data_IF_711513451587
#
_entry.id   IF_711513451587
#
_cell.length_a   1.000
_cell.length_b   1.000
_cell.length_c   1.000
_cell.angle_alpha   90.00
_cell.angle_beta   90.00
_cell.angle_gamma   90.00
#
_symmetry.space_group_name_H-M   'P 1'
#
loop_
_entity.id
_entity.type
_entity.pdbx_description
1 polymer ?
#
# COMPACT_ATOMS: atom_id res chain seq x y z
N UNK A 1 6.93 23.85 10.11
CA UNK A 1 7.72 23.11 9.47
C UNK A 1 7.00 23.51 7.48
N UNK A 2 8.45 22.41 7.04
CA UNK A 2 7.73 22.52 5.85
C UNK A 2 6.90 21.17 5.18
N UNK A 3 6.42 21.81 3.86
CA UNK A 3 5.50 20.59 3.59
C UNK A 3 6.68 19.19 2.98
N UNK A 4 5.65 17.81 3.51
CA UNK A 4 6.00 16.92 3.16
C UNK A 4 6.19 16.43 1.59
N UNK A 5 6.65 16.84 0.73
CA UNK A 5 6.73 15.97 -1.17
C UNK A 5 6.53 14.72 -1.02
N UNK A 6 5.64 13.78 -1.27
CA UNK A 6 5.77 12.52 -1.44
C UNK A 6 4.83 12.20 -3.12
N UNK A 7 4.97 11.16 -3.63
CA UNK A 7 5.25 10.69 -4.50
C UNK A 7 5.11 9.47 -4.28
N UNK A 8 4.16 9.01 -5.34
CA UNK A 8 3.10 7.74 -5.35
C UNK A 8 3.46 6.49 -6.60
N UNK A 9 4.02 5.61 -6.04
CA UNK A 9 3.94 4.10 -7.38
C UNK A 9 2.74 3.64 -7.44
N UNK A 10 1.92 3.25 -8.02
CA UNK A 10 0.69 2.43 -8.15
C UNK A 10 -0.43 3.46 -8.00
N UNK A 11 -1.33 4.30 -9.04
CA UNK A 11 -2.18 5.20 -8.68
C UNK A 11 -3.37 4.45 -8.72
N UNK A 12 -3.80 3.45 -7.48
CA UNK A 12 -5.00 2.41 -7.39
C UNK A 12 -5.77 2.75 -6.36
N UNK A 13 -6.88 2.44 -6.02
CA UNK A 13 -7.56 2.35 -5.19
C UNK A 13 -7.34 2.90 -4.44
N UNK A 14 -5.98 2.34 -3.33
CA UNK A 14 -5.58 2.79 -2.02
C UNK A 14 -4.74 4.15 -2.15
N UNK A 15 -4.29 4.86 -3.30
CA UNK A 15 -3.62 5.86 -3.53
C UNK A 15 -4.96 7.28 -3.75
N UNK A 16 -6.14 6.54 -4.30
CA UNK A 16 -7.40 7.73 -4.32
C UNK A 16 -7.57 7.41 -3.16
N UNK A 17 -8.36 6.87 -2.04
CA UNK A 17 -8.50 6.96 -0.81
C UNK A 17 -7.61 7.54 0.23
N UNK A 18 -6.09 7.92 0.08
CA UNK A 18 -4.98 8.72 0.67
C UNK A 18 -5.16 9.72 0.49
N UNK A 19 -5.60 10.41 -1.14
CA UNK A 19 -5.54 11.58 -1.54
C UNK A 19 -6.41 12.11 -1.02
N UNK A 20 -7.70 11.42 -1.42
CA UNK A 20 -9.19 11.82 -0.61
C UNK A 20 -9.23 12.40 0.29
N UNK A 21 -8.76 11.47 1.67
CA UNK A 21 -8.39 11.44 2.78
C UNK A 21 -7.40 13.20 2.95
N UNK A 22 -6.29 12.94 2.29
CA UNK A 22 -5.46 14.59 2.45
C UNK A 22 -6.19 15.59 2.40
N UNK A 23 -6.82 15.64 1.11
CA UNK A 23 -8.17 16.86 0.93
C UNK A 23 -9.31 17.08 1.89
N UNK A 24 -9.71 15.96 2.50
CA UNK A 24 -10.85 15.76 3.02
C UNK A 24 -10.67 16.45 4.69
N UNK A 25 -9.41 15.91 5.09
CA UNK A 25 -8.95 16.32 6.33
C UNK A 25 -8.36 17.60 6.88
N UNK A 26 -7.78 18.37 5.30
CA UNK A 26 -7.06 19.29 5.52
C UNK A 26 -7.21 20.59 6.71
N UNK A 27 -8.81 20.62 6.55
CA UNK A 27 -8.77 21.61 7.74
C UNK A 27 -9.48 21.29 9.10
N UNK A 28 -9.26 20.19 9.29
CA UNK A 28 -9.30 19.51 10.26
C UNK A 28 -8.34 20.20 11.60
N UNK A 29 -8.75 20.12 12.79
CA UNK A 29 -7.88 21.21 13.97
C UNK A 29 -7.29 19.86 14.60
N UNK A 30 -5.87 20.26 15.09
CA UNK A 30 -5.18 19.39 16.34
C UNK A 30 -5.89 18.34 17.03
N UNK A 31 -6.95 18.73 18.15
CA UNK A 31 -7.33 18.59 18.64
C UNK A 31 -8.35 17.40 18.10
N UNK A 32 -8.69 17.61 17.12
CA UNK A 32 -10.15 16.74 16.27
C UNK A 32 -9.63 15.29 16.50
N UNK A 33 -10.87 14.50 16.95
CA UNK A 33 -10.79 13.06 16.89
C UNK A 33 -11.52 12.89 15.19
N UNK A 34 -10.26 11.85 14.85
CA UNK A 34 -10.71 11.88 13.30
C UNK A 34 -10.40 10.59 13.16
N UNK A 35 -11.79 9.63 12.55
CA UNK A 35 -11.86 7.97 12.48
C UNK A 35 -10.39 7.97 11.74
N UNK A 36 -9.48 6.60 12.00
CA UNK A 36 -8.22 6.13 11.67
C UNK A 36 -6.85 7.17 11.30
N UNK A 37 -7.35 8.03 12.14
CA UNK A 37 -6.19 8.46 12.41
C UNK A 37 -6.05 9.00 13.71
N UNK A 38 -4.63 8.38 14.21
CA UNK A 38 -3.85 8.53 15.90
C UNK A 38 -3.66 10.27 16.14
N UNK A 39 -3.28 10.50 15.00
CA UNK A 39 -2.88 12.30 15.52
C UNK A 39 -3.27 13.01 13.81
N UNK A 40 -3.91 14.27 14.51
CA UNK A 40 -4.17 15.10 13.15
C UNK A 40 -2.75 15.91 12.98
N UNK A 41 -1.94 16.19 13.85
CA UNK A 41 -0.61 16.72 13.66
C UNK A 41 0.55 15.78 14.27
N UNK A 42 1.36 14.95 13.48
CA UNK A 42 2.35 13.98 14.21
C UNK A 42 3.45 14.75 13.72
N UNK A 43 4.33 15.23 14.99
CA UNK A 43 5.41 15.22 15.20
C UNK A 43 6.14 16.92 14.18
N UNK A 44 4.82 17.79 14.51
CA UNK A 44 5.11 19.15 13.99
C UNK A 44 4.22 19.26 12.31
N UNK A 45 3.86 17.77 12.29
CA UNK A 45 3.23 17.63 10.55
C UNK A 45 2.19 17.48 10.53
N UNK A 46 1.14 18.78 10.01
CA UNK A 46 -0.80 18.19 10.08
C UNK A 46 -0.78 17.69 8.91
N UNK A 47 -1.67 17.12 9.02
CA UNK A 47 -2.05 16.49 7.31
C UNK A 47 -2.22 17.33 6.45
N UNK A 48 -2.55 18.53 6.24
CA UNK A 48 -2.42 19.31 5.22
C UNK A 48 -1.09 19.58 4.42
N UNK A 49 -0.04 19.56 5.36
CA UNK A 49 1.69 19.84 4.92
C UNK A 49 1.73 18.25 3.91
N UNK A 50 1.08 17.16 3.93
CA UNK A 50 1.32 16.35 3.03
C UNK A 50 0.90 17.11 1.81
N UNK A 51 1.98 17.21 0.47
CA UNK A 51 1.80 17.97 -0.95
C UNK A 51 2.58 16.58 -2.13
N UNK A 52 1.29 16.19 -2.77
CA UNK A 52 1.40 15.04 -3.64
C UNK A 52 2.18 15.66 -4.75
N UNK A 53 3.60 15.14 -5.03
CA UNK A 53 4.90 16.40 -6.27
C UNK A 53 4.86 15.22 -7.62
N UNK A 54 4.80 13.71 -7.22
CA UNK A 54 4.91 12.79 -8.43
C UNK A 54 4.06 11.44 -8.23
N UNK A 55 3.64 11.07 -9.37
CA UNK A 55 3.37 9.64 -9.75
C UNK A 55 3.04 8.90 -11.06
N UNK A 56 3.42 7.64 -10.49
CA UNK A 56 4.07 6.77 -11.41
C UNK A 56 2.55 5.41 -11.57
N UNK A 57 2.49 5.16 -12.35
CA UNK A 57 1.36 4.03 -13.35
C UNK A 57 2.03 2.96 -13.58
N UNK A 58 1.30 2.17 -14.80
CA UNK A 58 1.51 1.36 -16.09
C UNK A 58 0.38 1.66 -16.70
N UNK A 59 -0.73 1.74 -16.30
CA UNK A 59 -1.98 1.84 -16.71
C UNK A 59 -1.88 2.85 -17.97
N UNK A 60 -2.51 2.48 -18.99
CA UNK A 60 -3.13 3.49 -20.61
C UNK A 60 -3.85 4.23 -19.89
N UNK A 61 -4.54 3.95 -19.28
CA UNK A 61 -5.63 5.16 -18.79
C UNK A 61 -5.38 6.20 -17.74
N UNK A 62 -4.09 5.82 -17.21
CA UNK A 62 -3.45 6.58 -15.90
C UNK A 62 -2.69 7.16 -16.62
N UNK A 63 -1.76 6.86 -17.20
CA UNK A 63 -0.52 7.58 -17.48
C UNK A 63 -0.44 8.51 -18.76
N UNK A 64 -0.17 10.34 -18.21
CA UNK A 64 -0.64 11.17 -18.56
C UNK A 64 -1.56 11.70 -18.60
N UNK A 65 -2.40 11.33 -17.89
CA UNK A 65 -3.60 12.00 -16.73
C UNK A 65 -3.23 13.03 -15.51
N UNK A 66 -3.71 14.05 -15.24
CA UNK A 66 -3.53 14.89 -14.01
C UNK A 66 -3.61 14.17 -12.72
N UNK A 67 -3.02 13.63 -11.88
CA UNK A 67 -3.49 12.70 -10.72
C UNK A 67 -4.42 13.19 -10.04
N UNK A 68 -5.13 14.26 -9.98
CA UNK A 68 -6.44 14.28 -9.46
C UNK A 68 -8.04 13.19 -10.32
N UNK A 69 -7.56 13.79 -11.33
CA UNK A 69 -8.69 12.37 -12.31
C UNK A 69 -8.16 11.39 -12.81
N UNK A 70 -7.03 10.70 -12.29
CA UNK A 70 -6.46 9.45 -12.36
C UNK A 70 -6.82 8.93 -11.24
N UNK A 71 -6.73 9.58 -10.02
CA UNK A 71 -7.12 8.24 -8.82
C UNK A 71 -8.57 8.09 -8.98
N UNK A 72 -9.57 8.55 -9.97
CA UNK A 72 -11.23 8.41 -10.10
C UNK A 72 -11.41 7.75 -11.15
N UNK A 73 -9.46 7.31 -12.27
CA UNK A 73 -10.18 6.55 -13.50
C UNK A 73 -9.98 5.34 -13.21
N UNK A 74 -11.18 4.01 -14.07
CA UNK A 74 -11.14 3.11 -13.98
C UNK A 74 -9.80 2.35 -14.24
N UNK A 75 -9.43 1.36 -13.67
CA UNK A 75 -10.13 0.23 -12.89
C UNK A 75 -10.58 0.63 -11.69
N UNK A 76 -9.97 1.95 -10.87
CA UNK A 76 -10.19 2.71 -9.68
C UNK A 76 -11.28 2.32 -9.56
N UNK A 77 -12.47 1.90 -7.86
CA UNK A 77 -13.81 2.03 -7.61
C UNK A 77 -13.99 2.54 -6.45
N UNK A 78 -13.04 2.93 -5.67
CA UNK A 78 -13.26 3.29 -4.15
C UNK A 78 -14.20 4.25 -4.00
N UNK A 79 -14.98 4.35 -3.29
CA UNK A 79 -15.88 5.41 -2.92
C UNK A 79 -15.26 6.41 -2.66
N UNK A 80 -15.89 7.69 -3.53
CA UNK A 80 -15.76 8.80 -3.82
C UNK A 80 -16.13 9.62 -2.66
N UNK A 81 -15.28 10.57 -1.79
CA UNK A 81 -15.98 11.06 -0.37
C UNK A 81 -15.48 12.27 -0.43
N UNK A 82 -14.90 12.49 -1.33
CA UNK A 82 -13.85 13.76 -1.30
C UNK A 82 -13.60 14.76 -2.57
N UNK A 83 -13.76 15.56 -3.51
CA UNK A 83 -13.42 16.52 -4.84
C UNK A 83 -12.19 16.78 -4.34
N UNK A 84 -11.07 16.31 -4.94
CA UNK A 84 -9.65 16.54 -5.39
C UNK A 84 -9.16 17.39 -6.35
N UNK A 85 -8.77 18.88 -6.19
CA UNK A 85 -8.41 20.26 -7.03
C UNK A 85 -7.30 19.58 -7.72
N UNK A 86 -7.27 19.80 -9.18
CA UNK A 86 -6.38 20.05 -9.70
C UNK A 86 -4.58 20.65 -9.28
N UNK A 87 -3.49 19.38 -9.08
CA UNK A 87 -2.63 19.72 -8.18
C UNK A 87 -0.84 20.31 -9.44
N UNK A 88 -1.32 19.97 -10.71
CA UNK A 88 -0.62 19.99 -12.13
C UNK A 88 0.36 18.83 -12.16
N UNK A 89 0.20 17.33 -11.38
CA UNK A 89 0.96 16.49 -10.71
C UNK A 89 0.46 15.33 -12.14
N UNK A 90 1.07 15.37 -13.26
CA UNK A 90 0.62 14.03 -14.35
C UNK A 90 0.85 13.38 -13.88
N UNK A 91 0.14 11.44 -14.13
CA UNK A 91 0.65 10.04 -13.77
C UNK A 91 1.57 10.27 -14.62
N UNK A 92 3.11 9.78 -14.56
CA UNK A 92 4.26 9.46 -15.43
C UNK A 92 4.39 7.58 -15.36
N UNK A 93 4.79 7.52 -16.68
CA UNK A 93 4.76 6.15 -16.97
C UNK A 93 5.77 5.51 -16.27
N UNK A 94 5.71 4.14 -14.97
CA UNK A 94 6.92 3.77 -14.68
C UNK A 94 7.07 2.55 -14.83
N UNK A 95 8.05 1.83 -14.29
CA UNK A 95 8.36 0.23 -14.70
C UNK A 95 7.57 -0.33 -14.31
N UNK A 96 7.34 -1.78 -15.38
CA UNK A 96 6.25 -2.62 -14.94
C UNK A 96 6.58 -3.67 -14.65
N UNK A 97 8.18 -4.34 -14.83
CA UNK A 97 8.53 -5.61 -14.37
C UNK A 97 7.33 -6.63 -13.84
N UNK A 98 7.15 -7.32 -12.92
CA UNK A 98 6.11 -8.16 -12.13
C UNK A 98 5.23 -7.68 -11.78
N UNK A 99 4.74 -6.32 -11.94
CA UNK A 99 3.90 -5.32 -11.32
C UNK A 99 2.22 -5.81 -12.27
N UNK A 100 2.64 -6.34 -13.18
CA UNK A 100 0.74 -6.86 -13.45
C UNK A 100 1.03 -8.23 -14.14
N UNK A 101 0.02 -8.91 -13.38
CA UNK A 101 -0.34 -10.04 -12.92
C UNK A 101 -1.21 -10.68 -14.13
N UNK A 102 -1.46 -12.05 -14.46
CA UNK A 102 -2.51 -12.56 -15.27
C UNK A 102 -3.62 -12.20 -14.95
N UNK A 103 -4.21 -11.91 -14.29
CA UNK A 103 -6.08 -11.73 -14.00
C UNK A 103 -5.88 -10.34 -14.69
N UNK A 104 -4.07 -9.30 -13.32
CA UNK A 104 -4.32 -8.05 -13.80
C UNK A 104 -4.42 -7.74 -15.56
N UNK A 105 -4.07 -8.29 -16.09
CA UNK A 105 -3.66 -7.98 -17.28
C UNK A 105 -4.94 -8.18 -18.54
N UNK A 106 -5.96 -8.86 -17.77
CA UNK A 106 -6.94 -8.78 -18.55
C UNK A 106 -7.60 -7.48 -18.46
N UNK A 107 -7.89 -6.48 -17.76
CA UNK A 107 -8.39 -5.33 -17.58
C UNK A 107 -7.69 -4.71 -17.86
N UNK A 108 -6.35 -4.42 -17.42
CA UNK A 108 -5.38 -3.09 -17.36
C UNK A 108 -4.78 -3.50 -18.73
N UNK A 109 -4.18 -2.51 -19.69
CA UNK A 109 -3.30 -2.21 -20.71
C UNK A 109 -2.29 -1.60 -20.84
N UNK A 110 -1.43 -2.16 -20.52
CA UNK A 110 0.06 -0.94 -20.20
C UNK A 110 0.03 -0.07 -21.52
N UNK A 111 0.50 1.01 -20.79
CA UNK A 111 0.49 2.87 -21.42
C UNK A 111 1.77 2.51 -22.24
N UNK A 112 1.88 2.95 -23.67
CA UNK A 112 2.96 2.89 -24.59
C UNK A 112 4.02 3.55 -23.96
N UNK A 113 5.29 3.50 -24.47
CA UNK A 113 6.48 3.92 -24.37
C UNK A 113 7.49 3.41 -23.00
N UNK A 114 8.66 4.21 -22.52
CA UNK A 114 9.39 3.84 -21.71
C UNK A 114 8.98 4.45 -20.46
N UNK A 115 9.73 3.27 -19.05
CA UNK A 115 9.66 4.22 -18.25
C UNK A 115 10.59 5.75 -17.74
N UNK A 116 9.86 6.47 -17.17
CA UNK A 116 10.66 8.03 -17.53
C UNK A 116 12.00 7.36 -16.29
N UNK A 117 12.85 8.38 -16.14
CA UNK A 117 14.30 8.54 -15.37
C UNK A 117 13.35 8.80 -14.03
N UNK A 118 13.17 8.17 -12.84
CA UNK A 118 12.65 7.80 -11.72
C UNK A 118 13.57 8.51 -11.10
N UNK A 119 14.86 8.44 -10.62
CA UNK A 119 15.74 9.35 -9.85
C UNK A 119 15.55 10.92 -10.38
N UNK A 120 15.52 11.59 -11.05
CA UNK A 120 15.37 12.44 -11.82
C UNK A 120 14.29 13.01 -11.43
N UNK A 121 12.86 12.52 -11.89
CA UNK A 121 11.85 13.01 -11.66
C UNK A 121 11.87 13.23 -10.15
N UNK A 122 12.31 11.74 -9.15
CA UNK A 122 12.32 12.26 -7.94
C UNK A 122 13.33 13.28 -6.97
N UNK A 123 14.17 14.22 -7.67
CA UNK A 123 15.01 14.83 -7.60
C UNK A 123 14.49 16.35 -7.92
N UNK A 124 14.28 16.25 -9.17
CA UNK A 124 13.23 17.44 -9.58
C UNK A 124 12.16 18.28 -9.01
N UNK A 125 11.30 17.00 -8.57
CA UNK A 125 10.48 16.64 -7.91
C UNK A 125 10.58 17.32 -6.57
N UNK A 126 12.19 17.37 -5.69
CA UNK A 126 12.30 17.48 -4.33
C UNK A 126 11.43 16.59 -3.43
N UNK A 127 11.22 15.10 -3.86
CA UNK A 127 10.32 14.48 -3.26
C UNK A 127 11.25 13.91 -1.51
N UNK A 128 10.24 13.89 -0.94
CA UNK A 128 10.76 13.64 0.44
C UNK A 128 10.59 12.31 0.58
N UNK A 129 9.42 12.13 0.68
CA UNK A 129 8.94 10.36 0.66
C UNK A 129 8.28 9.30 -0.11
N UNK A 130 8.60 8.51 -0.61
CA UNK A 130 7.68 7.63 -1.75
C UNK A 130 6.91 6.16 -1.31
N UNK A 131 5.89 6.57 -1.88
CA UNK A 131 4.84 5.29 -1.13
C UNK A 131 4.91 4.05 -2.62
N UNK A 132 4.49 3.22 -1.56
CA UNK A 132 4.20 1.97 -2.15
C UNK A 132 3.23 1.39 -2.65
N UNK A 133 2.48 1.74 -3.64
CA UNK A 133 1.12 0.73 -3.41
C UNK A 133 0.93 -0.42 -4.92
N UNK A 134 1.67 -0.47 -5.49
CA UNK A 134 2.35 -1.47 -6.46
C UNK A 134 1.03 -2.75 -5.70
N UNK A 135 0.89 -4.00 -6.83
CA UNK A 135 -0.12 -5.36 -7.02
C UNK A 135 0.66 -6.12 -6.03
N UNK A 136 -0.11 -6.51 -5.27
CA UNK A 136 0.84 -7.83 -4.49
C UNK A 136 1.49 -9.07 -5.37
N UNK A 137 2.91 -9.44 -5.03
CA UNK A 137 3.58 -10.34 -5.66
C UNK A 137 4.35 -9.68 -6.58
N UNK A 138 4.36 -8.31 -6.38
CA UNK A 138 5.32 -7.57 -6.97
C UNK A 138 6.57 -7.18 -6.54
N UNK A 139 7.17 -8.12 -6.53
CA UNK A 139 8.57 -8.47 -5.98
C UNK A 139 9.97 -7.69 -6.73
N UNK A 140 10.05 -8.12 -7.96
CA UNK A 140 10.75 -7.47 -8.66
C UNK A 140 10.55 -5.77 -9.03
N UNK A 141 9.30 -5.27 -9.39
CA UNK A 141 9.21 -4.04 -9.70
C UNK A 141 9.50 -3.41 -8.25
N UNK A 142 8.82 -3.62 -7.06
CA UNK A 142 9.49 -3.01 -5.47
C UNK A 142 10.73 -2.67 -5.32
N UNK A 143 11.61 -4.07 -5.73
CA UNK A 143 13.24 -3.93 -5.29
C UNK A 143 13.63 -3.23 -6.48
N UNK A 144 13.38 -3.23 -7.52
CA UNK A 144 13.79 -1.91 -8.52
C UNK A 144 13.49 -0.66 -8.28
N UNK A 145 12.49 -0.55 -7.87
CA UNK A 145 11.93 1.34 -7.31
C UNK A 145 12.65 1.33 -6.02
N UNK A 146 13.09 0.72 -5.32
CA UNK A 146 13.99 0.81 -4.02
C UNK A 146 15.17 1.76 -4.46
N UNK A 147 16.07 0.77 -5.27
CA UNK A 147 16.60 1.39 -5.93
C UNK A 147 17.06 2.78 -6.37
N UNK A 148 16.10 3.10 -7.31
CA UNK A 148 15.78 4.36 -7.86
C UNK A 148 15.35 5.42 -6.56
N UNK A 149 14.26 5.29 -5.70
CA UNK A 149 14.26 5.45 -4.14
C UNK A 149 15.58 6.05 -3.55
N UNK A 150 16.71 4.95 -3.35
CA UNK A 150 17.94 5.10 -2.35
C UNK A 150 19.11 6.33 -3.20
N UNK A 151 18.67 6.19 -4.54
CA UNK A 151 19.86 6.76 -5.28
C UNK A 151 18.87 8.00 -5.66
N UNK A 152 17.77 8.56 -5.67
CA UNK A 152 17.14 10.11 -5.08
C UNK A 152 17.32 10.69 -4.11
N UNK A 153 18.19 9.76 -3.24
CA UNK A 153 17.49 10.40 -1.90
C UNK A 153 16.44 10.86 -0.97
N UNK A 154 15.55 10.10 -1.38
CA UNK A 154 14.00 9.53 -0.24
C UNK A 154 13.92 9.07 0.48
N UNK A 155 12.93 9.27 1.41
CA UNK A 155 12.40 8.04 2.40
C UNK A 155 11.30 7.41 1.68
N UNK A 156 10.83 5.85 2.14
CA UNK A 156 10.35 4.84 1.67
C UNK A 156 9.08 4.57 2.41
N UNK A 157 7.90 4.18 1.73
CA UNK A 157 6.57 3.49 2.64
C UNK A 157 5.99 2.42 1.84
N UNK A 158 6.48 1.06 1.90
CA UNK A 158 6.35 -0.39 1.34
C UNK A 158 4.98 0.21 1.88
N UNK A 159 3.79 -0.39 1.38
CA UNK A 159 2.26 -0.75 1.39
C UNK A 159 2.09 -2.05 1.70
N UNK A 160 2.99 -2.91 1.21
CA UNK A 160 2.75 -4.00 -0.20
C UNK A 160 3.08 -5.33 0.80
N UNK A 161 2.95 -6.79 1.09
CA UNK A 161 3.66 -7.69 1.32
C UNK A 161 4.48 -7.93 1.06
N UNK A 162 5.49 -7.44 0.38
CA UNK A 162 6.57 -7.64 -0.29
C UNK A 162 7.68 -7.01 0.94
N UNK A 163 8.91 -7.99 1.29
CA UNK A 163 9.63 -8.02 2.20
C UNK A 163 10.80 -6.84 1.96
N UNK A 164 10.87 -5.85 2.53
CA UNK A 164 11.72 -5.24 2.68
C UNK A 164 12.08 -4.13 3.72
N UNK A 165 11.04 -3.62 4.59
CA UNK A 165 11.81 -2.95 5.64
C UNK A 165 12.05 -4.20 6.97
N UNK A 166 11.16 -5.60 6.89
CA UNK A 166 11.66 -6.70 7.68
C UNK A 166 13.46 -6.97 7.56
N UNK A 167 13.68 -6.83 6.22
CA UNK A 167 15.05 -7.34 5.55
C UNK A 167 15.88 -6.55 6.07
N UNK A 168 17.31 -7.72 6.78
CA UNK A 168 17.91 -6.65 7.80
C UNK A 168 19.58 -5.86 6.28
N UNK A 169 19.16 -7.06 5.07
CA UNK A 169 19.69 -6.06 3.52
C UNK A 169 19.50 -4.65 3.53
N UNK A 170 17.76 -4.67 3.70
CA UNK A 170 17.45 -2.85 2.73
C UNK A 170 17.62 -1.82 4.37
N UNK A 171 17.33 -2.93 5.50
CA UNK A 171 17.38 -1.82 6.53
C UNK A 171 18.83 -0.91 6.59
N UNK A 172 20.16 -2.02 6.31
CA UNK A 172 21.44 -1.32 6.44
C UNK A 172 21.50 -0.60 5.54
N UNK A 173 21.29 -0.55 4.40
CA UNK A 173 20.97 0.20 3.30
C UNK A 173 20.84 1.63 3.27
N UNK A 174 19.33 1.56 3.67
CA UNK A 174 18.14 2.94 4.15
C UNK A 174 19.21 3.31 5.65
N UNK A 175 19.99 3.11 6.40
CA UNK A 175 20.50 3.11 7.53
C UNK A 175 21.70 3.98 6.86
N UNK A 176 22.60 3.67 6.02
CA UNK A 176 23.81 3.97 5.16
C UNK A 176 23.61 5.34 5.25
N UNK A 177 22.03 5.68 3.84
CA UNK A 177 22.03 6.99 3.46
C UNK A 177 21.56 7.79 4.26
N UNK A 178 21.40 7.11 5.18
CA UNK A 178 20.95 8.31 6.34
C UNK A 178 19.19 8.71 6.32
N UNK A 179 18.37 7.34 5.46
CA UNK A 179 16.82 7.52 4.84
C UNK A 179 15.96 6.41 5.54
N UNK A 180 15.11 7.43 5.94
CA UNK A 180 13.45 6.45 6.84
C UNK A 180 12.79 4.91 5.64
N UNK A 181 12.81 3.93 6.22
CA UNK A 181 11.61 2.95 5.61
C UNK A 181 11.14 2.25 6.74
N UNK A 182 9.76 2.56 5.93
CA UNK A 182 8.31 2.40 6.88
C UNK A 182 7.67 1.10 6.12
N UNK A 183 7.46 -0.21 6.72
CA UNK A 183 6.78 -1.20 5.75
C UNK A 183 7.05 -2.42 6.92
N UNK A 184 6.19 -3.87 6.46
CA UNK A 184 5.78 -3.81 4.84
C UNK A 184 4.29 -4.53 5.56
N UNK A 185 3.57 -4.05 4.35
CA UNK A 185 1.92 -4.47 4.21
C UNK A 185 1.12 -3.66 5.18
N UNK A 186 0.78 -2.18 4.47
CA UNK A 186 0.05 -1.78 5.66
C UNK A 186 -1.28 -2.44 6.33
N UNK A 187 -1.13 -1.83 7.41
CA UNK A 187 -2.45 -2.51 7.92
C UNK A 187 -3.81 -1.76 8.04
N UNK A 188 -4.81 -2.30 7.87
CA UNK A 188 -6.49 -2.03 7.64
C UNK A 188 -6.87 -2.06 9.24
N UNK A 189 -7.76 -0.58 9.51
CA UNK A 189 -8.05 -0.36 10.97
C UNK A 189 -8.89 -1.91 11.43
N UNK A 190 -9.71 -2.00 10.47
CA UNK A 190 -10.38 -3.17 11.36
C UNK A 190 -10.69 -4.18 9.76
N UNK A 191 -9.84 -5.14 9.89
CA UNK A 191 -9.78 -6.22 8.71
C UNK A 191 -10.85 -7.64 9.69
N UNK A 192 -10.94 -8.43 8.32
CA UNK A 192 -10.62 -9.71 8.91
C UNK A 192 -9.75 -10.11 9.62
N UNK A 193 -8.36 -10.00 9.55
CA UNK A 193 -7.07 -10.91 9.97
C UNK A 193 -7.64 -10.16 11.67
N UNK A 194 -8.03 -9.04 11.91
CA UNK A 194 -7.75 -8.52 13.44
C UNK A 194 -8.85 -9.15 14.45
N UNK A 195 -9.84 -8.95 13.36
CA UNK A 195 -11.60 -9.73 13.99
C UNK A 195 -11.27 -11.25 14.52
N UNK A 196 -10.77 -12.35 13.51
CA UNK A 196 -10.40 -13.74 13.63
C UNK A 196 -9.68 -13.59 15.06
N UNK A 197 -8.65 -12.94 15.08
CA UNK A 197 -7.46 -12.40 15.70
C UNK A 197 -8.16 -12.41 17.79
N UNK A 198 -8.77 -11.45 17.29
CA UNK A 198 -9.70 -10.99 18.67
C UNK A 198 -10.35 -12.01 19.16
N UNK A 199 -11.09 -12.34 18.28
CA UNK A 199 -11.99 -13.72 19.12
C UNK A 199 -11.46 -14.97 19.19
N UNK A 200 -10.68 -15.58 18.32
CA UNK A 200 -9.42 -16.35 18.32
C UNK A 200 -8.73 -16.62 20.22
N UNK A 201 -8.22 -15.38 20.29
CA UNK A 201 -7.82 -14.74 21.56
C UNK A 201 -8.82 -15.08 22.40
N UNK A 202 -10.20 -14.52 22.33
CA UNK A 202 -11.00 -15.06 23.62
C UNK A 202 -11.55 -16.16 23.58
N UNK A 203 -11.03 -16.83 22.85
CA UNK A 203 -11.53 -18.41 23.39
C UNK A 203 -10.75 -19.31 24.31
N UNK A 204 -9.23 -18.77 23.56
CA UNK A 204 -8.37 -19.16 24.77
C UNK A 204 -8.34 -18.38 26.00
N UNK A 205 -8.60 -17.30 26.23
CA UNK A 205 -8.51 -16.51 27.56
C UNK A 205 -9.84 -17.34 28.38
N UNK A 206 -10.92 -17.90 27.60
CA UNK A 206 -12.49 -18.04 28.05
C UNK A 206 -12.17 -20.01 28.20
N UNK A 207 -10.81 -20.48 28.10
CA UNK A 207 -10.70 -22.14 28.09
C UNK A 207 -11.07 -22.97 27.15
N UNK A 208 -11.79 -21.52 25.87
CA UNK A 208 -12.50 -22.78 24.73
C UNK A 208 -11.57 -23.06 23.96
N UNK A 209 -11.48 -24.47 23.85
CA UNK A 209 -10.60 -24.78 22.41
C UNK A 209 -11.40 -24.29 21.68
N UNK A 210 -10.60 -23.96 20.26
CA UNK A 210 -10.34 -23.91 18.71
C UNK A 210 -10.37 -25.12 18.11
N UNK A 211 -11.28 -26.03 17.91
CA UNK A 211 -11.26 -27.15 17.17
C UNK A 211 -10.79 -26.74 15.54
N UNK A 212 -12.30 -25.62 14.72
CA UNK A 212 -12.00 -25.68 13.24
C UNK A 212 -12.09 -24.34 13.30
N UNK A 213 -11.88 -23.67 12.16
CA UNK A 213 -11.87 -22.25 11.93
C UNK A 213 -11.77 -22.24 10.25
N UNK A 214 -12.11 -20.94 9.62
CA UNK A 214 -12.09 -20.76 8.48
C UNK A 214 -12.93 -19.42 8.24
N UNK A 215 -11.76 -18.33 7.52
CA UNK A 215 -11.77 -16.94 6.93
C UNK A 215 -12.15 -16.79 5.65
N UNK A 216 -13.08 -16.49 4.85
CA UNK A 216 -13.45 -15.85 3.40
C UNK A 216 -13.38 -14.54 3.27
N UNK A 217 -12.83 -13.98 1.91
CA UNK A 217 -12.65 -13.04 1.83
C UNK A 217 -13.35 -12.69 0.67
N UNK A 218 -13.98 -11.55 0.40
CA UNK A 218 -14.49 -11.36 -1.06
C UNK A 218 -14.33 -9.69 -1.33
N UNK A 219 -14.10 -9.22 -2.35
CA UNK A 219 -14.14 -8.37 -2.62
C UNK A 219 -14.25 -7.83 -4.45
N UNK A 220 -14.51 -7.15 -4.79
CA UNK A 220 -14.66 -6.40 -6.53
C UNK A 220 -13.64 -5.31 -6.79
N UNK A 221 -12.52 -5.55 -6.07
CA UNK A 221 -11.44 -4.57 -6.76
C UNK A 221 -10.45 -5.01 -7.38
N UNK A 222 -9.37 -4.46 -8.03
CA UNK A 222 -7.83 -5.11 -8.63
C UNK A 222 -7.51 -5.66 -7.88
N UNK A 223 -7.12 -5.24 -6.54
CA UNK A 223 -6.32 -5.95 -5.57
C UNK A 223 -6.60 -7.81 -5.27
N UNK A 224 -8.35 -7.74 -4.94
CA UNK A 224 -8.71 -8.93 -5.09
C UNK A 224 -8.50 -9.74 -6.49
N UNK A 225 -9.00 -9.00 -7.30
CA UNK A 225 -8.38 -9.26 -8.29
C UNK A 225 -7.23 -10.44 -8.75
N UNK A 226 -5.90 -9.46 -8.53
CA UNK A 226 -4.75 -9.78 -8.09
C UNK A 226 -4.48 -11.29 -7.71
N UNK A 227 -5.02 -11.03 -6.16
CA UNK A 227 -5.02 -11.93 -5.39
C UNK A 227 -5.79 -13.18 -5.44
N UNK A 228 -6.31 -13.76 -6.36
CA UNK A 228 -7.11 -14.62 -7.47
C UNK A 228 -5.95 -15.63 -7.90
N UNK A 229 -5.24 -14.81 -7.77
CA UNK A 229 -3.60 -15.69 -8.79
C UNK A 229 -3.21 -16.20 -7.47
N UNK A 230 -2.87 -17.55 -6.84
CA UNK A 230 -2.64 -18.31 -6.15
C UNK A 230 -1.14 -18.27 -5.85
N UNK A 231 -0.64 -18.26 -6.95
CA UNK A 231 1.34 -17.98 -7.42
C UNK A 231 1.56 -16.84 -6.29
N UNK A 232 0.76 -15.77 -6.37
CA UNK A 232 0.89 -14.52 -5.74
C UNK A 232 1.12 -14.08 -4.62
N UNK A 233 0.03 -15.68 -3.47
CA UNK A 233 -0.23 -15.14 -2.77
C UNK A 233 0.45 -16.26 -1.45
N UNK A 234 1.41 -17.24 -1.27
CA UNK A 234 2.10 -17.56 -0.80
C UNK A 234 2.18 -17.27 0.45
N UNK A 235 3.09 -16.05 0.70
CA UNK A 235 3.76 -15.22 1.58
C UNK A 235 2.79 -14.65 2.38
N UNK A 236 1.47 -14.13 1.79
CA UNK A 236 0.22 -13.61 2.09
C UNK A 236 -0.50 -14.53 3.04
N UNK A 237 -0.52 -15.59 2.35
CA UNK A 237 -1.17 -16.64 2.93
C UNK A 237 -0.48 -17.24 4.34
N UNK A 238 0.63 -17.27 4.48
CA UNK A 238 1.50 -17.92 5.37
C UNK A 238 1.12 -16.54 6.29
N UNK A 239 0.89 -15.17 6.34
CA UNK A 239 1.20 -14.26 7.12
C UNK A 239 0.24 -14.29 7.75
N UNK A 240 -0.95 -14.58 7.24
CA UNK A 240 -2.40 -14.29 7.58
C UNK A 240 -2.83 -15.61 8.78
N UNK A 241 -2.39 -17.17 8.11
CA UNK A 241 -2.91 -17.81 9.01
C UNK A 241 -2.04 -18.23 10.30
N UNK A 242 -0.47 -17.55 10.46
CA UNK A 242 0.25 -17.14 11.34
C UNK A 242 -0.37 -16.02 12.34
N UNK A 243 -0.72 -14.87 11.89
CA UNK A 243 -2.00 -14.27 12.57
C UNK A 243 -2.89 -14.35 13.36
N UNK A 244 -3.49 -16.12 12.68
CA UNK A 244 -4.44 -16.10 13.99
C UNK A 244 -3.91 -17.10 14.94
N UNK A 245 -3.09 -18.32 14.14
CA UNK A 245 -2.65 -19.43 14.83
C UNK A 245 -1.74 -19.07 16.06
N UNK A 246 -0.93 -17.91 15.86
CA UNK A 246 0.22 -16.93 16.97
C UNK A 246 -0.63 -16.80 18.57
N UNK A 247 -2.15 -16.87 18.38
CA UNK A 247 -2.87 -17.03 19.49
C UNK A 247 -3.33 -17.94 20.56
N UNK A 248 -3.28 -19.04 19.56
CA UNK A 248 -3.35 -20.42 20.30
C UNK A 248 -1.54 -20.99 20.68
N UNK A 249 -1.88 -21.67 22.06
CA UNK A 249 -0.70 -22.36 22.51
C UNK A 249 -0.63 -23.72 22.47
N UNK A 250 -1.29 -24.41 20.85
CA UNK A 250 -1.65 -25.38 20.34
C UNK A 250 -1.17 -25.38 18.90
N UNK A 251 -0.90 -26.18 18.21
CA UNK A 251 -1.03 -26.16 16.80
C UNK A 251 -2.33 -26.74 16.69
N UNK A 252 -2.93 -26.13 15.08
CA UNK A 252 -4.08 -26.39 14.52
C UNK A 252 -3.85 -27.65 13.50
N UNK A 253 -4.28 -28.89 13.24
CA UNK A 253 -4.48 -29.33 11.92
C UNK A 253 -4.39 -28.38 10.66
N UNK A 254 -3.28 -28.51 9.61
CA UNK A 254 -3.51 -27.75 8.71
C UNK A 254 -4.88 -27.54 7.87
N UNK A 255 -5.14 -28.87 7.75
CA UNK A 255 -6.92 -28.91 7.37
C UNK A 255 -7.70 -28.12 8.12
N UNK A 256 -7.89 -28.11 9.59
CA UNK A 256 -8.99 -27.33 10.41
C UNK A 256 -8.69 -26.12 10.18
N UNK A 257 -7.67 -25.42 9.55
CA UNK A 257 -7.56 -23.74 9.30
C UNK A 257 -7.73 -23.88 7.38
N UNK A 258 -8.51 -22.82 7.58
CA UNK A 258 -8.81 -21.82 6.67
C UNK A 258 -9.00 -20.43 6.40
N UNK A 259 -7.49 -19.61 5.73
CA UNK A 259 -7.94 -18.48 5.69
C UNK A 259 -7.14 -17.56 4.23
N UNK A 260 -7.94 -16.93 3.70
CA UNK A 260 -7.89 -16.83 2.04
C UNK A 260 -9.00 -16.17 1.25
N UNK A 261 -9.26 -14.98 -0.31
CA UNK A 261 -9.47 -14.77 -0.23
C UNK A 261 -10.38 -16.26 -1.43
#
# INVERSE_FOLDING_TARGET
MGKINVAIIGVGNCASSLIQGVYYYKQAKETDFVPGLMHVNLGGYHISDINFVAAFDIDRNKVGKELAQAIFTAPNNTFKFCEVPAAGVKVQRGMTHDGLGKYLSQIIQKAPGSTVDIVKVLKESQTDVVINYLPVGSEEATKWYIEQVLTAGCGFINCIPVFIAREKYWQERFAHEGLPVIGDDVKSQVGATIVHRVLTRLFRDRGVKLERTYQLNFGGNTDFLNMLERERLESKKISKTTAVTSQLDYELDPDDIHVGP
#
